data_IF_038411686534
#
_entry.id   IF_038411686534
#
_cell.length_a   1.000
_cell.length_b   1.000
_cell.length_c   1.000
_cell.angle_alpha   90.00
_cell.angle_beta   90.00
_cell.angle_gamma   90.00
#
_symmetry.space_group_name_H-M   'P 1'
#
loop_
_entity.id
_entity.type
_entity.pdbx_description
1 polymer ?
#
# COMPACT_ATOMS: atom_id res chain seq x y z
N UNK A 1 -17.15 -34.26 0.25
CA UNK A 1 -17.50 -35.62 1.14
C UNK A 1 -16.43 -36.58 0.04
N UNK A 2 -16.25 -37.45 1.54
CA UNK A 2 -15.29 -38.51 0.96
C UNK A 2 -16.23 -39.87 0.33
N UNK A 3 -15.20 -40.46 -0.93
CA UNK A 3 -16.18 -41.22 -1.83
C UNK A 3 -16.17 -42.71 -1.03
N UNK A 4 -15.23 -43.01 -0.54
CA UNK A 4 -14.62 -43.81 0.39
C UNK A 4 -14.04 -43.71 1.79
N UNK A 5 -14.21 -44.66 2.60
CA UNK A 5 -13.21 -44.85 3.37
C UNK A 5 -13.11 -46.58 4.04
N UNK A 6 -11.57 -47.08 4.08
CA UNK A 6 -11.15 -48.23 4.55
C UNK A 6 -10.79 -48.17 6.19
N UNK A 7 -10.84 -48.66 6.88
CA UNK A 7 -9.24 -48.83 8.14
C UNK A 7 -8.91 -49.52 8.43
N UNK A 8 -7.76 -50.00 8.32
CA UNK A 8 -6.74 -50.90 7.95
C UNK A 8 -6.15 -51.62 9.67
N UNK A 9 -6.07 -50.69 10.23
CA UNK A 9 -6.02 -50.80 11.91
C UNK A 9 -6.83 -49.50 12.79
N UNK A 10 -7.07 -50.27 13.90
CA UNK A 10 -7.59 -49.51 15.44
C UNK A 10 -7.03 -47.75 14.96
N UNK A 11 -5.55 -47.68 14.95
CA UNK A 11 -4.99 -46.29 14.49
C UNK A 11 -4.13 -45.90 13.11
N UNK A 12 -5.21 -46.48 12.17
CA UNK A 12 -4.89 -46.28 11.05
C UNK A 12 -5.98 -46.48 9.91
N UNK A 13 -6.28 -45.94 8.94
CA UNK A 13 -7.29 -45.91 8.13
C UNK A 13 -7.14 -44.88 6.88
N UNK A 14 -7.73 -45.24 5.74
CA UNK A 14 -7.75 -44.47 4.43
C UNK A 14 -8.73 -43.78 3.99
N UNK A 15 -9.08 -42.78 3.54
CA UNK A 15 -10.38 -41.73 3.19
C UNK A 15 -9.95 -41.69 1.77
N UNK A 16 -10.56 -42.10 0.77
CA UNK A 16 -10.89 -41.76 -0.60
C UNK A 16 -11.43 -40.37 -0.80
N UNK A 17 -10.93 -39.60 -1.81
CA UNK A 17 -11.70 -38.37 -1.84
C UNK A 17 -12.43 -38.60 -3.09
N UNK A 18 -13.96 -37.94 -3.41
CA UNK A 18 -14.28 -37.78 -4.70
C UNK A 18 -13.19 -37.05 -5.53
N UNK A 19 -13.15 -37.84 -6.28
CA UNK A 19 -12.55 -36.71 -8.01
C UNK A 19 -13.66 -35.27 -8.08
N UNK A 20 -12.60 -34.36 -7.67
CA UNK A 20 -13.20 -33.11 -7.70
C UNK A 20 -13.18 -32.36 -9.49
N UNK A 21 -14.57 -32.38 -9.88
CA UNK A 21 -15.18 -31.57 -10.92
C UNK A 21 -14.85 -29.80 -10.84
N UNK A 22 -14.19 -29.25 -11.18
CA UNK A 22 -14.18 -28.22 -11.17
C UNK A 22 -14.30 -26.81 -12.34
N UNK A 23 -15.68 -26.27 -12.68
CA UNK A 23 -15.70 -25.23 -13.27
C UNK A 23 -14.87 -24.51 -13.25
N UNK A 24 -14.34 -23.89 -13.89
CA UNK A 24 -13.28 -22.96 -14.10
C UNK A 24 -14.03 -21.57 -14.93
N UNK A 25 -14.67 -20.42 -14.27
CA UNK A 25 -15.70 -19.81 -14.38
C UNK A 25 -15.24 -18.84 -13.79
N UNK A 26 -14.56 -18.50 -13.28
CA UNK A 26 -14.22 -17.43 -12.69
C UNK A 26 -12.77 -16.36 -13.30
N UNK A 27 -12.85 -14.83 -12.83
CA UNK A 27 -11.87 -14.31 -13.71
C UNK A 27 -10.56 -14.31 -12.89
N UNK A 28 -10.00 -15.19 -12.66
CA UNK A 28 -8.45 -15.36 -11.98
C UNK A 28 -7.82 -14.64 -12.54
N UNK A 29 -7.30 -14.92 -13.80
CA UNK A 29 -6.20 -14.36 -14.55
C UNK A 29 -6.27 -12.63 -14.17
N UNK A 30 -8.03 -12.08 -14.67
CA UNK A 30 -7.90 -10.79 -14.85
C UNK A 30 -7.49 -10.17 -13.05
N UNK A 31 -7.88 -10.83 -12.23
CA UNK A 31 -7.78 -10.24 -10.68
C UNK A 31 -6.05 -10.49 -10.62
N UNK A 32 -5.43 -11.52 -10.86
CA UNK A 32 -3.88 -11.20 -10.99
C UNK A 32 -3.50 -10.28 -11.94
N UNK A 33 -3.67 -9.76 -13.14
CA UNK A 33 -3.55 -8.70 -13.83
C UNK A 33 -3.57 -7.82 -12.97
N UNK A 34 -4.69 -7.29 -12.54
CA UNK A 34 -5.30 -5.71 -11.68
C UNK A 34 -4.07 -5.64 -10.49
N UNK A 35 -4.33 -7.43 -9.81
CA UNK A 35 -3.16 -6.93 -9.08
C UNK A 35 -1.29 -6.75 -9.28
N UNK A 36 -0.80 -7.01 -10.01
CA UNK A 36 0.34 -6.64 -10.65
C UNK A 36 0.55 -5.37 -11.45
N UNK A 37 -0.70 -4.85 -11.63
CA UNK A 37 -1.24 -3.56 -12.28
C UNK A 37 -0.81 -2.51 -11.24
N UNK A 38 -1.54 -2.84 -9.73
CA UNK A 38 -1.35 -2.14 -8.52
C UNK A 38 0.01 -2.30 -8.04
N UNK A 39 0.78 -3.27 -8.13
CA UNK A 39 2.22 -3.22 -7.07
C UNK A 39 3.03 -2.63 -7.94
N UNK A 40 2.73 -2.50 -9.50
CA UNK A 40 3.58 -1.90 -10.14
C UNK A 40 3.60 0.06 -10.17
N UNK A 41 2.77 0.57 -10.10
CA UNK A 41 2.30 1.54 -9.15
C UNK A 41 2.55 1.95 -8.09
N UNK A 42 2.65 0.93 -6.89
CA UNK A 42 3.23 1.47 -5.93
C UNK A 42 4.48 1.22 -6.15
N UNK A 43 5.39 0.67 -7.03
CA UNK A 43 6.98 0.19 -6.93
C UNK A 43 7.29 1.41 -7.82
N UNK A 44 6.49 1.75 -8.42
CA UNK A 44 7.30 2.96 -9.46
C UNK A 44 7.39 4.17 -8.69
N UNK A 45 6.02 4.68 -7.87
CA UNK A 45 6.42 5.63 -7.26
C UNK A 45 7.32 5.38 -6.26
N UNK A 46 7.71 4.22 -5.33
CA UNK A 46 9.00 4.57 -4.50
C UNK A 46 9.82 4.52 -5.05
N UNK A 47 10.69 2.99 -6.29
CA UNK A 47 11.75 3.19 -6.96
C UNK A 47 12.21 4.38 -7.93
N UNK A 48 11.11 4.10 -8.58
CA UNK A 48 11.71 5.09 -9.44
C UNK A 48 11.32 7.00 -9.50
N UNK A 49 10.31 7.23 -8.39
CA UNK A 49 10.27 8.49 -8.18
C UNK A 49 11.19 8.98 -6.49
N UNK A 50 10.48 8.60 -5.80
CA UNK A 50 11.03 9.05 -4.24
C UNK A 50 12.43 8.05 -3.75
N UNK A 51 12.68 7.04 -4.35
CA UNK A 51 14.19 6.84 -4.29
C UNK A 51 15.11 7.43 -4.66
N UNK A 52 15.46 7.86 -6.20
CA UNK A 52 16.24 8.37 -7.05
C UNK A 52 16.31 9.89 -6.47
N UNK A 53 15.17 10.48 -5.75
CA UNK A 53 14.92 11.85 -5.86
C UNK A 53 15.76 12.10 -4.18
N UNK A 54 15.35 11.31 -3.31
CA UNK A 54 15.65 11.89 -2.40
C UNK A 54 16.94 10.73 -1.74
N UNK A 55 17.04 9.71 -2.54
CA UNK A 55 18.74 8.90 -2.26
C UNK A 55 18.43 8.22 -0.85
N UNK A 56 19.39 8.97 0.40
CA UNK A 56 19.36 8.43 1.01
C UNK A 56 18.86 9.02 2.18
N UNK A 57 17.65 9.80 1.90
CA UNK A 57 16.29 10.53 2.93
C UNK A 57 15.32 10.05 2.60
N UNK A 58 15.06 9.07 2.35
CA UNK A 58 14.22 8.65 2.41
C UNK A 58 13.84 6.63 2.19
N UNK A 59 13.04 6.23 3.70
CA UNK A 59 13.06 5.18 3.79
C UNK A 59 11.68 4.19 3.89
N UNK A 60 11.75 3.12 3.39
CA UNK A 60 10.15 2.48 3.91
C UNK A 60 9.80 2.18 4.86
N UNK A 61 9.55 2.11 5.89
CA UNK A 61 8.98 1.59 7.35
C UNK A 61 7.94 0.82 7.59
N UNK A 62 6.75 0.99 6.50
CA UNK A 62 5.93 0.06 6.69
C UNK A 62 5.06 0.22 5.09
N UNK A 63 4.65 -0.84 4.59
CA UNK A 63 4.00 -0.67 3.24
C UNK A 63 2.71 -1.84 4.14
N UNK A 64 1.26 -1.65 2.75
CA UNK A 64 -0.03 -2.12 3.16
C UNK A 64 -0.05 -2.05 1.56
N UNK A 65 -1.25 -2.40 1.27
CA UNK A 65 -1.82 -2.56 -0.16
C UNK A 65 -1.37 -1.89 -1.27
N UNK A 66 -2.07 -0.71 -0.63
CA UNK A 66 -2.23 0.66 -1.45
C UNK A 66 -1.68 1.65 -0.77
N UNK A 67 -0.65 1.53 0.21
CA UNK A 67 -0.07 2.50 1.01
C UNK A 67 1.44 2.41 1.92
N UNK A 68 2.16 3.39 1.76
CA UNK A 68 3.27 3.48 3.05
C UNK A 68 3.40 4.57 3.71
N UNK A 69 4.50 4.03 5.13
CA UNK A 69 4.74 5.18 5.91
C UNK A 69 6.36 5.29 5.45
N UNK A 70 6.31 6.33 5.52
CA UNK A 70 8.03 6.80 4.93
C UNK A 70 8.35 7.73 5.97
N UNK A 71 9.91 7.31 6.40
CA UNK A 71 10.77 8.00 7.17
C UNK A 71 11.33 9.04 5.78
N UNK A 72 11.10 10.16 6.16
CA UNK A 72 11.81 11.28 5.05
C UNK A 72 13.08 12.07 6.06
N UNK A 73 14.17 11.91 5.43
CA UNK A 73 14.83 12.81 6.30
C UNK A 73 15.37 13.99 5.54
N UNK A 74 14.69 14.64 4.76
CA UNK A 74 14.92 15.61 3.40
C UNK A 74 14.49 16.97 4.32
N UNK A 75 15.05 17.78 4.69
CA UNK A 75 14.11 18.97 5.40
C UNK A 75 13.74 20.36 4.52
N UNK A 76 13.98 19.57 3.06
CA UNK A 76 13.53 20.65 1.85
C UNK A 76 12.22 19.74 1.20
N UNK A 77 11.53 18.44 1.44
CA UNK A 77 11.02 17.59 1.35
C UNK A 77 9.90 18.32 0.47
N UNK A 78 8.76 19.21 0.97
CA UNK A 78 7.98 19.81 0.56
C UNK A 78 8.37 20.67 -0.84
N UNK A 79 9.71 21.76 -1.06
CA UNK A 79 9.82 22.06 -1.62
C UNK A 79 9.87 21.07 -3.03
N UNK A 80 10.87 19.94 -2.93
CA UNK A 80 11.10 19.21 -3.95
C UNK A 80 10.10 18.62 -4.52
N UNK A 81 8.85 18.36 -3.82
CA UNK A 81 7.49 17.59 -4.39
C UNK A 81 6.74 18.99 -5.36
N UNK A 82 6.78 19.83 -4.97
CA UNK A 82 5.90 21.59 -5.07
C UNK A 82 6.20 20.84 -6.99
N UNK A 83 6.76 21.30 -7.17
CA UNK A 83 6.84 20.49 -8.42
C UNK A 83 5.98 19.45 -9.53
N UNK A 84 6.13 18.64 -8.74
CA UNK A 84 5.70 17.07 -9.23
C UNK A 84 4.25 17.25 -8.48
N UNK A 85 3.99 17.84 -7.62
CA UNK A 85 2.40 17.84 -6.93
C UNK A 85 1.05 17.69 -8.32
N UNK A 86 1.13 18.35 -9.34
CA UNK A 86 0.14 17.81 -10.12
C UNK A 86 -0.04 16.74 -11.08
N UNK A 87 1.29 15.90 -11.26
CA UNK A 87 1.51 14.43 -11.90
C UNK A 87 1.57 13.63 -10.58
N UNK A 88 2.09 13.85 -9.71
CA UNK A 88 2.00 12.44 -8.48
C UNK A 88 1.24 12.50 -7.16
N UNK A 89 1.11 13.50 -7.13
CA UNK A 89 0.24 14.13 -5.62
C UNK A 89 -1.60 14.19 -5.68
N UNK A 90 -2.37 13.98 -4.67
CA UNK A 90 -3.14 13.95 -4.54
C UNK A 90 -3.60 14.62 -3.15
N UNK A 91 -3.72 16.23 -3.62
CA UNK A 91 -3.48 17.47 -2.48
C UNK A 91 -5.05 17.97 -2.40
N UNK A 92 -6.22 17.32 -2.37
CA UNK A 92 -7.73 17.61 -2.31
C UNK A 92 -7.63 17.66 -1.19
N UNK A 93 -7.14 16.87 -0.03
CA UNK A 93 -7.46 16.55 1.16
C UNK A 93 -6.71 18.23 1.90
N UNK A 94 -5.78 18.44 1.37
CA UNK A 94 -4.94 19.40 2.10
C UNK A 94 -5.94 20.62 2.55
N UNK A 95 -5.88 21.07 4.04
CA UNK A 95 -6.88 22.12 4.62
C UNK A 95 -5.90 23.15 4.47
N UNK A 96 -6.75 24.60 4.31
CA UNK A 96 -5.63 25.83 4.41
C UNK A 96 -4.57 26.12 5.45
N UNK A 97 -5.28 25.99 6.71
CA UNK A 97 -4.26 25.92 7.90
C UNK A 97 -3.23 25.20 7.97
N UNK A 98 -2.99 24.09 7.27
CA UNK A 98 -1.77 22.87 7.56
C UNK A 98 -1.22 23.50 5.69
N UNK A 99 -1.56 24.39 4.89
CA UNK A 99 -0.91 24.98 3.56
C UNK A 99 0.47 25.52 4.07
N UNK A 100 1.34 25.24 4.61
CA UNK A 100 2.29 26.10 5.11
C UNK A 100 3.17 26.28 3.77
N UNK A 101 3.33 25.28 2.80
CA UNK A 101 3.91 25.37 1.56
C UNK A 101 3.26 25.94 0.14
N UNK A 102 1.72 26.49 -0.03
CA UNK A 102 1.07 26.61 -0.92
C UNK A 102 1.09 25.79 -1.74
N UNK A 103 0.93 24.58 -1.21
CA UNK A 103 0.60 23.62 -2.71
C UNK A 103 -1.00 24.04 -3.22
N UNK A 104 -0.99 23.91 -4.34
CA UNK A 104 -2.56 23.73 -5.27
C UNK A 104 -2.99 22.56 -4.49
N UNK A 105 -4.80 22.99 -4.71
CA UNK A 105 -5.13 21.41 -4.28
C UNK A 105 -5.98 21.33 -5.61
N UNK A 106 -5.27 20.02 -6.01
CA UNK A 106 -5.45 19.36 -6.83
C UNK A 106 -6.07 17.55 -6.86
N UNK A 107 -5.76 17.22 -8.28
CA UNK A 107 -6.41 15.41 -8.05
C UNK A 107 -7.22 14.48 -7.30
N UNK A 108 -8.22 15.41 -6.74
CA UNK A 108 -9.27 14.57 -6.21
C UNK A 108 -9.59 13.66 -6.84
N UNK A 109 -10.01 11.92 -5.96
CA UNK A 109 -9.81 11.00 -6.32
C UNK A 109 -9.23 10.71 -7.89
N UNK A 110 -8.13 11.14 -8.19
CA UNK A 110 -7.69 10.60 -9.01
C UNK A 110 -7.09 9.54 -9.18
N UNK A 111 -7.07 8.51 -10.07
CA UNK A 111 -5.74 7.56 -10.01
C UNK A 111 -4.60 7.32 -10.79
N UNK A 112 -3.96 6.52 -9.96
CA UNK A 112 -2.37 6.63 -9.32
C UNK A 112 -1.93 8.21 -8.61
N UNK A 113 -2.72 8.62 -8.48
CA UNK A 113 -2.08 9.84 -7.53
C UNK A 113 -2.10 9.21 -6.10
N UNK A 114 -0.95 9.67 -5.01
CA UNK A 114 -0.59 9.51 -4.15
C UNK A 114 -1.04 10.40 -3.35
N UNK A 115 -1.96 10.05 -2.49
CA UNK A 115 -2.15 10.71 -1.24
C UNK A 115 -1.68 11.27 -0.34
N UNK A 116 -1.26 11.91 1.06
CA UNK A 116 -1.34 11.94 2.09
C UNK A 116 -2.30 11.67 3.24
N UNK A 117 -2.53 10.59 3.91
CA UNK A 117 -3.60 10.25 4.53
C UNK A 117 -3.37 10.90 5.74
N UNK A 118 -3.07 12.04 6.47
CA UNK A 118 -2.47 12.98 7.53
C UNK A 118 -3.07 14.33 7.18
N UNK A 119 -3.91 14.39 6.23
CA UNK A 119 -3.86 15.65 5.52
C UNK A 119 -2.65 16.58 5.80
N UNK A 120 -1.57 16.09 5.68
CA UNK A 120 -0.06 16.66 5.39
C UNK A 120 0.24 17.20 6.55
N UNK A 121 -0.32 16.53 7.66
CA UNK A 121 0.25 16.94 8.97
C UNK A 121 1.30 15.59 9.41
N UNK A 122 2.92 16.46 9.12
CA UNK A 122 3.77 15.00 9.79
C UNK A 122 3.44 13.95 10.77
N UNK A 123 3.84 12.84 10.28
CA UNK A 123 4.16 11.32 11.52
C UNK A 123 4.93 11.35 12.24
N UNK A 124 5.07 11.95 13.23
CA UNK A 124 5.95 12.57 14.75
C UNK A 124 6.42 10.77 15.28
N UNK A 125 5.81 9.45 15.78
CA UNK A 125 6.16 8.59 15.75
C UNK A 125 5.31 7.90 15.46
N UNK A 126 5.96 6.41 14.93
CA UNK A 126 5.63 5.24 14.14
C UNK A 126 6.40 4.05 15.05
N UNK A 127 5.54 2.96 14.70
CA UNK A 127 5.96 1.38 15.99
C UNK A 127 4.77 0.24 14.63
N UNK A 128 5.53 -0.44 14.40
CA UNK A 128 5.18 -1.76 13.74
C UNK A 128 5.67 -2.20 13.84
N UNK A 129 4.62 -3.44 14.73
CA UNK A 129 4.78 -4.72 15.24
C UNK A 129 4.82 -6.11 14.41
N UNK A 130 3.81 -6.41 13.44
CA UNK A 130 3.91 -7.09 12.59
C UNK A 130 2.62 -6.45 11.31
N UNK A 131 2.56 -7.17 10.58
CA UNK A 131 1.41 -7.07 9.30
C UNK A 131 0.24 -6.80 10.28
N UNK A 132 -0.21 -5.66 9.20
CA UNK A 132 -1.62 -5.04 9.84
C UNK A 132 -1.52 -4.62 11.61
N UNK A 133 -0.69 -4.39 12.15
CA UNK A 133 -0.55 -3.98 13.34
C UNK A 133 0.53 -3.01 13.74
N UNK A 134 -0.06 -1.81 13.54
CA UNK A 134 1.39 -0.47 14.11
C UNK A 134 0.17 0.66 14.34
N UNK A 135 1.31 1.61 15.32
CA UNK A 135 0.52 2.93 15.59
C UNK A 135 1.20 3.97 14.91
N UNK A 136 0.57 5.20 14.54
CA UNK A 136 0.87 6.13 14.47
C UNK A 136 0.79 7.58 15.86
N UNK A 137 1.62 8.46 15.59
CA UNK A 137 1.23 9.73 16.48
C UNK A 137 1.46 10.75 15.13
N UNK A 138 0.67 11.63 14.72
CA UNK A 138 1.15 13.12 14.22
C UNK A 138 1.31 13.75 15.15
N UNK A 139 2.07 14.93 14.54
CA UNK A 139 2.53 16.11 15.24
C UNK A 139 1.32 16.82 15.60
N UNK A 140 1.68 17.70 16.75
CA UNK A 140 0.58 18.51 17.22
C UNK A 140 0.69 20.01 17.01
N UNK A 141 -0.81 20.50 15.99
CA UNK A 141 -0.60 21.64 15.59
C UNK A 141 -0.49 22.74 16.38
#
# INVERSE_FOLDING_TARGET
DPHSHRTFSDNFAAMELKKKNIIYDKPIYVGFAILELSKEIMYSFYYDYMKPKFVNNVEICYQDTDSFILAIHDKDFHEKIKADIPERFDTSNLKPENNKFGFPILNHRVLGMMKDETGWIPIHKFVGLKSKMYAIKIADN
#
